data_IF_055121378325
#
_entry.id   IF_055121378325
#
_cell.length_a   1.000
_cell.length_b   1.000
_cell.length_c   1.000
_cell.angle_alpha   90.00
_cell.angle_beta   90.00
_cell.angle_gamma   90.00
#
_symmetry.space_group_name_H-M   'P 1'
#
loop_
_entity.id
_entity.type
_entity.pdbx_description
1 polymer ?
#
# COMPACT_ATOMS: atom_id res chain seq x y z
N UNK A 1 0.42 -18.00 -12.34
CA UNK A 1 0.14 -17.72 -11.18
C UNK A 1 -0.87 -16.56 -10.90
N UNK A 2 -1.62 -16.45 -9.99
CA UNK A 2 -2.34 -14.83 -9.77
C UNK A 2 -1.58 -14.46 -8.77
N UNK A 3 -1.00 -13.11 -9.31
CA UNK A 3 -0.40 -11.90 -8.50
C UNK A 3 -1.59 -11.61 -7.17
N UNK A 4 -0.82 -11.23 -6.64
CA UNK A 4 -1.80 -10.18 -5.20
C UNK A 4 -2.00 -9.04 -5.52
N UNK A 5 -3.01 -8.11 -5.56
CA UNK A 5 -3.29 -7.02 -5.45
C UNK A 5 -3.14 -5.89 -4.56
N UNK A 6 -2.84 -4.69 -5.06
CA UNK A 6 -2.73 -3.49 -3.93
C UNK A 6 -3.73 -3.40 -3.06
N UNK A 7 -3.78 -2.61 -1.64
CA UNK A 7 -4.88 -2.26 -0.81
C UNK A 7 -5.77 -1.62 -1.50
N UNK A 8 -6.67 -0.92 -1.51
CA UNK A 8 -7.90 -0.05 -1.85
C UNK A 8 -8.90 0.10 -0.66
N UNK A 9 -8.98 1.29 -0.26
CA UNK A 9 -9.91 1.54 1.02
C UNK A 9 -11.18 1.38 0.22
N UNK A 10 -11.90 0.71 0.65
CA UNK A 10 -13.84 0.89 0.00
C UNK A 10 -14.21 2.62 1.16
N UNK A 11 -14.54 3.02 0.68
CA UNK A 11 -15.48 3.87 0.92
C UNK A 11 -16.99 3.42 1.48
N UNK A 12 -17.22 3.35 2.72
CA UNK A 12 -18.37 3.42 2.71
C UNK A 12 -19.39 4.35 2.83
N UNK A 13 -20.50 4.80 1.80
CA UNK A 13 -21.70 5.64 2.03
C UNK A 13 -22.88 5.45 3.13
N UNK A 14 -22.26 6.17 4.52
CA UNK A 14 -23.76 6.03 5.54
C UNK A 14 -25.09 6.90 4.94
N UNK A 15 -25.97 6.02 4.62
CA UNK A 15 -27.28 6.65 4.40
C UNK A 15 -27.99 7.39 5.79
N UNK A 16 -28.08 8.30 6.41
CA UNK A 16 -29.06 8.41 7.59
C UNK A 16 -30.66 8.45 7.51
N UNK A 17 -31.13 7.72 7.77
CA UNK A 17 -32.66 8.13 7.83
C UNK A 17 -32.90 9.07 9.13
N UNK A 18 -33.14 9.71 9.02
CA UNK A 18 -34.46 10.80 10.13
C UNK A 18 -35.60 10.20 10.40
N UNK A 19 -35.65 9.89 11.86
CA UNK A 19 -37.38 9.72 11.90
C UNK A 19 -37.74 11.53 12.79
N UNK A 20 -39.12 12.34 12.66
CA UNK A 20 -39.24 13.24 12.87
C UNK A 20 -39.80 12.71 14.25
N UNK A 21 -40.03 13.29 15.74
CA UNK A 21 -41.06 13.76 16.30
C UNK A 21 -41.10 14.94 17.57
N UNK A 22 -42.13 15.84 17.52
CA UNK A 22 -42.45 16.86 18.08
C UNK A 22 -42.21 16.76 19.69
N UNK A 23 -42.00 17.51 20.33
CA UNK A 23 -42.69 18.72 21.19
C UNK A 23 -42.59 19.81 21.83
N UNK A 24 -43.00 20.71 21.85
CA UNK A 24 -43.64 22.11 21.74
C UNK A 24 -43.17 22.65 23.42
N UNK A 25 -42.67 23.22 23.68
CA UNK A 25 -43.08 24.68 25.04
C UNK A 25 -42.43 25.90 25.03
N UNK A 26 -42.25 27.08 25.06
CA UNK A 26 -42.05 28.08 25.75
C UNK A 26 -40.90 28.47 26.86
N UNK A 27 -40.37 29.53 26.15
CA UNK A 27 -39.96 30.96 26.94
C UNK A 27 -38.57 31.71 25.98
N UNK A 28 -39.04 33.28 25.74
CA UNK A 28 -37.69 33.88 25.31
C UNK A 28 -37.57 34.86 26.48
N UNK A 29 -36.19 35.46 26.25
CA UNK A 29 -35.34 35.46 25.61
C UNK A 29 -33.79 35.67 25.87
N UNK A 30 -32.93 35.18 25.05
CA UNK A 30 -31.90 35.22 24.87
C UNK A 30 -31.04 34.75 23.70
N UNK A 31 -31.33 35.48 22.23
CA UNK A 31 -31.37 35.16 21.63
C UNK A 31 -30.37 36.12 20.71
N UNK A 32 -29.95 37.51 21.01
CA UNK A 32 -28.55 37.76 20.41
C UNK A 32 -27.59 37.59 20.70
N UNK A 33 -26.94 36.92 21.76
CA UNK A 33 -25.40 36.25 21.95
C UNK A 33 -25.54 35.57 21.39
N UNK A 34 -26.26 33.88 21.01
CA UNK A 34 -25.73 32.77 20.63
C UNK A 34 -25.66 32.76 19.21
N UNK A 35 -26.66 33.61 18.38
CA UNK A 35 -27.02 33.51 17.14
C UNK A 35 -25.52 34.27 16.59
N UNK A 36 -24.56 34.98 17.16
CA UNK A 36 -23.31 35.72 16.30
C UNK A 36 -22.36 34.25 16.86
N UNK A 37 -22.39 33.94 17.87
CA UNK A 37 -21.65 32.92 18.04
C UNK A 37 -21.85 31.77 17.40
N UNK A 38 -23.21 31.03 16.72
CA UNK A 38 -23.70 30.14 15.52
C UNK A 38 -23.21 30.69 14.59
N UNK A 39 -23.11 31.78 14.33
CA UNK A 39 -22.68 32.24 12.75
C UNK A 39 -21.03 32.39 12.47
N UNK A 40 -20.36 32.81 13.67
CA UNK A 40 -19.02 32.44 13.98
C UNK A 40 -18.53 30.91 13.04
N UNK A 41 -18.68 29.90 14.29
CA UNK A 41 -18.31 28.78 14.01
C UNK A 41 -19.12 28.03 12.68
N UNK A 42 -20.35 28.16 12.16
CA UNK A 42 -20.97 27.95 11.01
C UNK A 42 -19.66 28.01 10.00
N UNK A 43 -19.56 29.78 9.76
CA UNK A 43 -17.89 30.15 8.91
C UNK A 43 -16.81 29.82 9.30
N UNK A 44 -16.54 28.72 10.37
CA UNK A 44 -15.26 28.72 10.55
C UNK A 44 -15.73 26.86 10.14
N UNK A 45 -16.47 26.55 10.25
CA UNK A 45 -16.63 25.04 9.78
C UNK A 45 -16.87 24.71 8.27
N UNK A 46 -17.60 25.98 7.64
CA UNK A 46 -17.59 26.07 6.30
C UNK A 46 -16.30 26.65 5.69
N UNK A 47 -15.26 27.37 6.27
CA UNK A 47 -13.84 27.46 5.58
C UNK A 47 -12.88 26.02 5.90
N UNK A 48 -12.83 25.43 6.96
CA UNK A 48 -12.44 23.87 7.74
C UNK A 48 -13.24 23.03 6.25
N UNK A 49 -14.30 22.64 6.43
CA UNK A 49 -14.87 22.07 5.50
C UNK A 49 -14.88 22.55 3.54
N UNK A 50 -14.92 23.42 3.39
CA UNK A 50 -14.57 24.42 1.51
C UNK A 50 -13.28 24.05 1.57
N UNK A 51 -12.28 24.10 2.29
CA UNK A 51 -11.11 23.60 1.94
C UNK A 51 -10.41 22.51 1.76
N UNK A 52 -11.13 21.70 2.53
CA UNK A 52 -10.99 19.85 1.91
C UNK A 52 -11.45 19.82 1.02
N UNK A 53 -12.89 19.77 0.61
CA UNK A 53 -13.53 19.94 -0.79
C UNK A 53 -12.92 20.49 -1.82
N UNK A 54 -12.65 21.95 -1.78
CA UNK A 54 -11.78 22.20 -2.59
C UNK A 54 -10.43 21.89 -2.76
N UNK A 55 -9.91 21.19 -1.82
CA UNK A 55 -8.75 20.60 -1.80
C UNK A 55 -8.81 19.08 -2.71
N UNK A 56 -9.94 18.21 -2.51
CA UNK A 56 -10.26 17.06 -3.08
C UNK A 56 -10.26 17.40 -4.66
N UNK A 57 -11.37 18.24 -4.58
CA UNK A 57 -11.41 18.45 -6.27
C UNK A 57 -10.79 19.23 -7.06
N UNK A 58 -9.49 19.67 -6.68
CA UNK A 58 -8.28 20.49 -7.64
C UNK A 58 -7.58 19.09 -7.17
N UNK A 59 -7.55 18.16 -6.91
CA UNK A 59 -6.53 16.95 -6.98
C UNK A 59 -7.18 15.23 -7.83
N UNK A 60 -8.75 15.44 -8.08
CA UNK A 60 -9.05 14.78 -8.79
C UNK A 60 -8.76 14.98 -9.98
N UNK A 61 -8.53 13.91 -10.51
CA UNK A 61 -8.75 13.98 -12.26
C UNK A 61 -10.21 14.11 -12.65
N UNK A 62 -10.41 15.42 -13.19
CA UNK A 62 -11.49 15.65 -13.91
C UNK A 62 -12.57 15.08 -15.27
N UNK A 63 -13.44 14.24 -14.53
CA UNK A 63 -14.86 13.72 -15.35
C UNK A 63 -14.18 13.26 -17.18
N UNK A 64 -15.25 13.22 -18.11
CA UNK A 64 -14.48 12.49 -19.91
C UNK A 64 -13.48 13.04 -19.94
N UNK A 65 -12.60 13.48 -20.02
CA UNK A 65 -11.16 13.49 -20.71
C UNK A 65 -10.17 13.00 -19.72
N UNK A 66 -10.10 12.31 -19.11
CA UNK A 66 -9.60 11.96 -18.02
C UNK A 66 -8.32 11.00 -18.84
N UNK A 67 -8.54 10.25 -19.53
CA UNK A 67 -7.78 9.53 -20.39
C UNK A 67 -6.62 10.30 -21.11
N UNK A 68 -6.99 11.29 -21.72
CA UNK A 68 -6.15 12.62 -22.50
C UNK A 68 -5.28 12.94 -21.62
N UNK A 69 -5.43 13.28 -20.41
CA UNK A 69 -4.86 13.66 -19.23
C UNK A 69 -3.92 12.81 -18.45
N UNK A 70 -4.71 11.50 -18.17
CA UNK A 70 -3.93 10.70 -17.64
C UNK A 70 -2.80 10.34 -18.82
N UNK A 71 -2.79 10.19 -20.24
CA UNK A 71 -1.88 9.95 -20.98
C UNK A 71 -0.97 10.65 -21.27
N UNK A 72 -1.07 12.23 -20.91
CA UNK A 72 -0.10 13.07 -20.95
C UNK A 72 0.43 13.14 -19.36
N UNK A 73 0.09 13.04 -18.46
CA UNK A 73 0.59 12.70 -17.15
C UNK A 73 1.57 11.30 -17.46
N UNK A 74 0.92 10.46 -17.78
CA UNK A 74 1.78 9.34 -18.00
C UNK A 74 3.43 9.38 -18.69
N UNK A 75 2.90 10.31 -20.33
CA UNK A 75 4.60 11.06 -21.07
C UNK A 75 5.35 11.39 -20.66
N UNK A 76 4.85 12.84 -19.44
CA UNK A 76 5.30 13.51 -18.70
C UNK A 76 6.36 12.58 -17.43
N UNK A 77 5.82 11.55 -16.69
CA UNK A 77 6.62 10.63 -16.43
C UNK A 77 7.30 9.83 -16.49
N UNK A 78 6.74 9.16 -17.59
CA UNK A 78 7.90 8.30 -18.67
C UNK A 78 8.86 9.07 -18.98
N UNK A 79 9.40 10.57 -19.24
CA UNK A 79 10.21 11.45 -19.34
C UNK A 79 11.11 11.54 -18.22
N UNK A 80 10.37 11.60 -17.19
CA UNK A 80 10.78 11.88 -15.47
C UNK A 80 11.62 10.54 -15.53
N UNK A 81 11.08 9.36 -16.01
CA UNK A 81 11.69 7.78 -15.47
C UNK A 81 12.81 7.22 -16.50
N UNK A 82 13.00 7.64 -17.52
CA UNK A 82 14.10 7.62 -18.44
C UNK A 82 15.43 8.45 -18.12
N UNK A 83 15.13 9.43 -17.50
CA UNK A 83 16.23 10.35 -16.49
C UNK A 83 17.13 9.96 -15.51
N UNK A 84 15.97 8.86 -14.26
CA UNK A 84 16.69 8.09 -13.49
C UNK A 84 16.70 6.87 -13.83
N UNK A 85 16.27 6.46 -14.92
CA UNK A 85 17.50 5.02 -15.81
C UNK A 85 16.93 4.22 -15.88
N UNK A 86 15.19 4.21 -15.67
CA UNK A 86 13.91 3.12 -16.05
C UNK A 86 14.51 3.22 -17.65
N UNK A 87 14.43 1.36 -18.07
CA UNK A 87 13.82 0.96 -19.17
C UNK A 87 12.21 1.31 -19.46
N UNK A 88 11.71 1.69 -20.95
CA UNK A 88 9.84 1.74 -21.38
C UNK A 88 10.01 -0.25 -20.91
N UNK A 89 8.25 0.44 -20.61
CA UNK A 89 7.54 -0.67 -19.73
C UNK A 89 6.73 -0.78 -20.56
N UNK A 90 5.69 -2.06 -20.63
CA UNK A 90 4.50 -2.09 -21.73
C UNK A 90 3.11 -1.61 -19.94
N UNK A 91 3.84 -1.30 -19.43
CA UNK A 91 2.54 -0.92 -18.72
C UNK A 91 1.92 0.73 -19.31
N UNK A 92 0.45 0.59 -18.85
CA UNK A 92 -0.07 2.00 -19.16
C UNK A 92 -0.47 2.34 -20.69
N UNK A 93 0.07 1.60 -22.06
CA UNK A 93 -0.14 1.72 -22.81
C UNK A 93 -1.40 1.64 -23.58
N UNK A 94 -2.27 0.82 -22.92
CA UNK A 94 -3.85 0.99 -23.50
C UNK A 94 -4.72 1.44 -21.99
N UNK A 95 -6.24 1.44 -22.40
CA UNK A 95 -7.19 2.18 -21.63
C UNK A 95 -8.19 0.79 -21.54
N UNK A 96 -8.09 0.19 -20.65
CA UNK A 96 -9.26 -1.02 -20.30
C UNK A 96 -10.12 -0.31 -20.12
N UNK A 97 -11.63 -0.56 -20.68
CA UNK A 97 -12.75 0.22 -20.16
C UNK A 97 -13.74 -1.19 -19.61
N UNK A 98 -13.43 -2.18 -19.29
CA UNK A 98 -14.43 -3.40 -19.28
C UNK A 98 -13.78 -3.56 -17.70
N UNK A 99 -12.34 -3.39 -17.10
CA UNK A 99 -12.28 -3.47 -16.16
C UNK A 99 -11.92 -2.96 -15.26
N UNK A 100 -12.69 -2.49 -14.54
CA UNK A 100 -12.72 -1.17 -13.38
C UNK A 100 -11.55 -1.89 -12.20
N UNK A 101 -11.62 -2.94 -11.81
CA UNK A 101 -10.61 -3.16 -10.88
C UNK A 101 -10.37 -4.72 -10.67
N UNK A 102 -9.19 -5.33 -9.98
CA UNK A 102 -9.14 -6.86 -10.04
C UNK A 102 -9.34 -7.30 -8.55
N UNK A 103 -10.62 -7.85 -8.40
CA UNK A 103 -11.03 -8.40 -6.72
C UNK A 103 -9.95 -9.79 -6.55
N UNK A 104 -10.46 -9.98 -5.32
CA UNK A 104 -9.34 -10.99 -5.22
C UNK A 104 -9.48 -11.22 -3.54
N UNK A 105 -9.69 -12.84 -3.31
CA UNK A 105 -10.14 -13.05 -1.83
C UNK A 105 -8.67 -14.03 -0.98
N UNK A 106 -8.80 -13.66 -0.29
CA UNK A 106 -7.56 -14.54 0.64
C UNK A 106 -8.13 -14.91 1.67
N UNK A 107 -8.13 -16.17 2.52
CA UNK A 107 -8.65 -16.89 3.75
C UNK A 107 -7.03 -17.49 4.20
N UNK A 108 -7.19 -17.37 5.56
CA UNK A 108 -6.31 -17.70 6.55
C UNK A 108 -7.19 -17.99 8.03
N UNK A 109 -6.55 -19.53 8.40
CA UNK A 109 -6.93 -19.62 9.90
C UNK A 109 -6.34 -18.78 11.11
N UNK A 110 -7.37 -18.31 11.48
CA UNK A 110 -7.00 -17.45 12.94
C UNK A 110 -5.97 -17.65 13.72
N UNK A 111 -5.86 -18.93 13.82
CA UNK A 111 -4.29 -19.63 14.46
C UNK A 111 -3.16 -19.23 13.64
N UNK A 112 -2.98 -19.05 12.18
CA UNK A 112 -1.89 -18.45 12.03
C UNK A 112 -1.34 -17.36 11.17
N UNK A 113 -0.57 -16.83 11.41
CA UNK A 113 -0.25 -15.52 10.83
C UNK A 113 0.83 -15.78 9.73
N UNK A 114 0.61 -15.16 8.87
CA UNK A 114 1.34 -15.12 7.45
C UNK A 114 2.48 -14.87 7.65
N UNK A 115 3.29 -15.13 7.12
CA UNK A 115 4.44 -14.28 6.57
C UNK A 115 4.83 -12.93 5.53
N UNK A 116 4.15 -13.01 4.40
CA UNK A 116 3.72 -11.76 3.53
C UNK A 116 2.39 -12.87 3.12
N UNK A 117 1.93 -12.04 1.87
CA UNK A 117 0.71 -12.69 1.00
C UNK A 117 1.12 -13.90 0.30
N UNK A 118 2.58 -13.95 -0.19
CA UNK A 118 3.05 -15.11 -0.80
C UNK A 118 3.31 -16.48 0.16
N UNK A 119 3.18 -16.03 1.38
CA UNK A 119 2.85 -17.34 2.44
C UNK A 119 1.84 -18.58 1.56
N UNK A 120 1.81 -19.38 1.63
CA UNK A 120 0.87 -20.85 0.77
C UNK A 120 0.07 -20.84 2.07
N UNK A 121 0.25 -20.20 3.31
CA UNK A 121 -0.95 -20.72 4.46
C UNK A 121 -2.26 -20.20 4.14
N UNK A 122 -2.00 -19.20 3.10
CA UNK A 122 -3.10 -18.12 2.96
C UNK A 122 -3.81 -18.73 1.47
N UNK A 123 -5.18 -18.82 1.78
CA UNK A 123 -5.94 -19.77 0.52
C UNK A 123 -6.48 -18.38 -0.45
N UNK A 124 -5.96 -18.05 -1.38
CA UNK A 124 -6.18 -17.16 -2.28
C UNK A 124 -6.99 -17.85 -3.56
N UNK A 125 -7.97 -17.22 -3.82
CA UNK A 125 -9.07 -17.35 -5.03
C UNK A 125 -10.09 -16.30 -5.19
N UNK A 126 -10.83 -16.35 -6.47
CA UNK A 126 -11.64 -15.76 -7.00
C UNK A 126 -12.49 -15.07 -6.33
N UNK A 127 -13.05 -13.87 -6.14
CA UNK A 127 -14.60 -13.55 -5.52
C UNK A 127 -14.72 -12.53 -6.41
N UNK A 128 -16.03 -12.02 -6.79
CA UNK A 128 -16.26 -10.79 -7.30
C UNK A 128 -16.85 -9.95 -6.04
N UNK A 129 -17.45 -10.17 -5.29
CA UNK A 129 -17.79 -9.66 -4.05
C UNK A 129 -16.96 -9.77 -2.18
N UNK A 130 -17.23 -9.31 -1.58
CA UNK A 130 -16.41 -9.25 -0.37
C UNK A 130 -17.88 -10.09 0.42
N UNK A 131 -19.01 -10.61 -0.23
CA UNK A 131 -19.87 -11.51 0.25
C UNK A 131 -19.91 -12.87 -0.03
N UNK A 132 -19.74 -13.51 -1.67
CA UNK A 132 -18.75 -14.15 -2.06
C UNK A 132 -17.78 -14.70 -1.30
N UNK A 133 -16.67 -13.86 -0.84
CA UNK A 133 -15.53 -14.46 -0.10
C UNK A 133 -15.71 -14.87 1.21
N UNK A 134 -16.49 -14.10 2.09
CA UNK A 134 -16.46 -14.44 3.19
C UNK A 134 -17.50 -15.90 3.23
N UNK A 135 -18.18 -16.43 1.96
CA UNK A 135 -19.16 -17.24 2.20
C UNK A 135 -18.46 -18.33 1.83
N UNK A 136 -16.82 -18.10 0.85
CA UNK A 136 -16.00 -19.54 0.91
C UNK A 136 -14.97 -19.56 2.44
N UNK A 137 -15.31 -18.60 2.77
CA UNK A 137 -14.03 -18.75 4.35
C UNK A 137 -14.46 -19.80 5.32
N UNK A 138 -13.86 -20.91 5.61
CA UNK A 138 -14.27 -21.69 6.72
C UNK A 138 -14.54 -21.49 8.02
N UNK A 139 -15.27 -21.75 9.33
CA UNK A 139 -15.31 -21.28 10.27
C UNK A 139 -13.88 -20.96 10.89
N UNK A 140 -13.82 -19.95 11.67
CA UNK A 140 -12.81 -19.86 12.53
C UNK A 140 -11.98 -19.31 11.71
N UNK A 141 -11.87 -18.52 9.99
CA UNK A 141 -11.16 -18.33 9.17
C UNK A 141 -11.20 -16.69 9.69
N UNK A 142 -9.64 -15.83 9.23
CA UNK A 142 -9.46 -14.50 8.86
C UNK A 142 -10.07 -14.74 7.46
N UNK A 143 -11.10 -13.43 6.77
CA UNK A 143 -10.97 -13.04 5.42
C UNK A 143 -10.60 -12.10 5.07
N UNK A 144 -10.39 -11.67 3.82
CA UNK A 144 -9.52 -10.10 3.03
C UNK A 144 -10.34 -10.62 1.85
N UNK A 145 -11.05 -9.54 1.52
CA UNK A 145 -11.29 -8.88 -0.14
C UNK A 145 -10.86 -7.64 -0.19
N UNK A 146 -9.94 -7.87 -1.20
CA UNK A 146 -9.51 -6.65 -1.91
C UNK A 146 -9.61 -6.43 -2.97
N UNK A 147 -9.32 -5.24 -3.66
CA UNK A 147 -9.33 -4.60 -5.20
C UNK A 147 -8.12 -4.03 -5.26
N UNK A 148 -7.53 -4.82 -6.29
CA UNK A 148 -6.37 -3.86 -6.80
C UNK A 148 -6.52 -2.49 -8.35
N UNK A 149 -6.01 -1.69 -8.96
CA UNK A 149 -6.43 -0.72 -9.46
C UNK A 149 -5.50 -1.16 -10.78
N UNK A 150 -4.16 -1.86 -10.64
CA UNK A 150 -2.95 -2.47 -11.70
C UNK A 150 -2.47 -3.45 -11.03
N UNK A 151 -1.72 -4.05 -11.88
CA UNK A 151 -1.01 -5.19 -11.67
C UNK A 151 0.51 -5.11 -12.82
N UNK A 152 1.06 -4.76 -12.29
CA UNK A 152 3.04 -4.80 -12.65
C UNK A 152 3.28 -6.06 -13.66
N UNK A 153 4.04 -6.15 -14.01
CA UNK A 153 4.61 -7.56 -14.74
C UNK A 153 3.87 -7.80 -16.11
N UNK A 154 2.63 -7.28 -16.38
CA UNK A 154 2.10 -7.83 -17.08
C UNK A 154 1.22 -7.00 -18.31
N UNK A 155 2.02 -5.67 -18.26
CA UNK A 155 1.10 -4.42 -19.62
C UNK A 155 -0.32 -3.98 -18.97
N UNK A 156 0.53 -3.84 -17.66
CA UNK A 156 -0.91 -3.46 -16.78
C UNK A 156 -1.97 -1.79 -17.87
N UNK A 157 -2.83 -2.11 -17.89
CA UNK A 157 -3.85 -1.09 -18.69
C UNK A 157 -4.12 0.29 -18.04
N UNK A 158 -4.33 1.02 -18.44
CA UNK A 158 -5.00 2.08 -17.03
C UNK A 158 -6.43 1.88 -17.19
N UNK A 159 -6.93 1.48 -15.62
CA UNK A 159 -8.24 1.18 -15.54
C UNK A 159 -9.43 2.55 -15.16
N UNK A 160 -10.67 2.68 -15.19
CA UNK A 160 -11.22 3.19 -15.10
C UNK A 160 -11.03 3.66 -13.03
N UNK A 161 -10.77 2.77 -12.42
CA UNK A 161 -11.08 2.59 -11.37
C UNK A 161 -9.45 4.07 -10.64
N UNK A 162 -8.38 3.74 -11.95
CA UNK A 162 -7.14 4.80 -11.89
C UNK A 162 -7.18 6.06 -11.75
N UNK A 163 -8.36 6.39 -12.72
CA UNK A 163 -8.68 7.42 -13.38
C UNK A 163 -9.81 8.12 -12.35
N UNK A 164 -10.25 7.26 -11.66
CA UNK A 164 -11.27 7.75 -10.61
C UNK A 164 -10.82 8.61 -9.56
N UNK A 165 -9.94 8.12 -8.73
CA UNK A 165 -8.89 8.25 -7.76
C UNK A 165 -8.27 9.78 -8.07
N UNK A 166 -7.67 9.92 -7.13
CA UNK A 166 -7.13 11.45 -6.66
C UNK A 166 -5.51 11.06 -8.10
N UNK A 167 -4.81 12.55 -8.22
CA UNK A 167 -4.11 12.81 -9.24
C UNK A 167 -2.32 12.08 -8.84
N UNK A 168 -2.82 11.88 -7.23
CA UNK A 168 -1.52 11.81 -6.25
C UNK A 168 -1.67 10.03 -6.21
N UNK A 169 -3.17 9.31 -6.39
CA UNK A 169 -2.40 8.16 -6.17
C UNK A 169 -2.58 7.67 -8.03
N UNK A 170 -3.07 8.50 -8.60
CA UNK A 170 -2.21 7.82 -10.05
C UNK A 170 -0.67 7.92 -10.16
N UNK A 171 -0.20 9.01 -9.75
CA UNK A 171 0.69 9.33 -10.72
C UNK A 171 1.65 8.13 -9.73
N UNK A 172 1.66 7.94 -7.83
CA UNK A 172 2.17 6.66 -7.23
C UNK A 172 1.83 5.20 -8.09
N UNK A 173 0.70 5.15 -8.57
CA UNK A 173 0.46 3.87 -8.95
C UNK A 173 1.40 3.83 -10.39
N UNK A 174 1.36 4.70 -11.67
CA UNK A 174 2.20 4.80 -12.71
C UNK A 174 4.08 4.39 -12.32
N UNK A 175 4.44 5.85 -11.64
CA UNK A 175 5.92 5.09 -10.57
C UNK A 175 6.06 3.62 -10.06
N UNK A 176 4.74 2.88 -9.16
CA UNK A 176 5.45 1.75 -8.86
C UNK A 176 4.88 0.97 -9.46
N UNK A 177 4.46 0.50 -10.41
CA UNK A 177 4.05 -0.57 -11.67
C UNK A 177 5.30 -0.48 -12.26
N UNK A 178 5.58 0.64 -13.24
CA UNK A 178 6.75 0.91 -14.18
C UNK A 178 8.06 0.60 -13.52
N UNK A 179 8.18 0.40 -12.22
CA UNK A 179 9.07 -0.15 -11.16
C UNK A 179 9.51 -1.66 -10.87
N UNK A 180 8.20 -2.28 -11.07
CA UNK A 180 8.42 -3.51 -11.34
C UNK A 180 9.01 -4.29 -12.59
N UNK A 181 8.80 -3.64 -13.54
CA UNK A 181 9.37 -3.90 -14.77
C UNK A 181 11.04 -3.61 -14.88
N UNK A 182 11.49 -2.97 -13.81
CA UNK A 182 12.97 -2.67 -13.83
C UNK A 182 13.73 -3.84 -13.16
N UNK A 183 13.29 -4.64 -11.97
CA UNK A 183 14.12 -6.02 -11.37
C UNK A 183 13.09 -7.50 -11.44
N UNK A 184 13.67 -8.24 -11.08
CA UNK A 184 13.51 -9.74 -10.84
C UNK A 184 13.86 -9.88 -9.26
N UNK A 185 13.56 -9.28 -8.18
CA UNK A 185 13.63 -8.95 -7.25
C UNK A 185 13.14 -10.23 -6.04
N UNK A 186 12.88 -10.70 -5.41
CA UNK A 186 12.06 -11.42 -4.43
C UNK A 186 11.19 -10.43 -3.90
N UNK A 187 9.55 -10.74 -3.75
CA UNK A 187 8.21 -10.15 -4.48
C UNK A 187 8.44 -9.49 -2.86
N UNK A 188 8.63 -9.71 -1.52
CA UNK A 188 8.81 -8.31 -0.42
C UNK A 188 10.00 -7.56 -0.49
N UNK A 189 11.07 -7.95 -1.30
CA UNK A 189 12.39 -7.00 -1.25
C UNK A 189 11.49 -5.89 -2.63
N UNK A 190 10.95 -6.48 -3.35
CA UNK A 190 10.55 -5.81 -4.40
C UNK A 190 9.61 -4.62 -4.76
N UNK A 191 8.59 -4.79 -3.93
CA UNK A 191 7.59 -4.08 -3.71
C UNK A 191 7.57 -3.32 -2.80
N UNK A 192 8.40 -3.25 -1.70
CA UNK A 192 9.41 -2.17 -0.85
C UNK A 192 10.44 -1.60 -1.49
N UNK A 193 11.04 -1.81 -2.60
CA UNK A 193 11.71 -1.24 -2.94
C UNK A 193 11.27 0.04 -4.24
N UNK A 194 9.77 -0.80 -4.92
CA UNK A 194 9.46 -0.10 -5.66
C UNK A 194 8.17 0.82 -4.93
N UNK A 195 8.11 0.88 -3.69
CA UNK A 195 7.83 1.78 -2.79
C UNK A 195 8.57 3.19 -2.57
N UNK A 196 9.50 2.65 -2.55
CA UNK A 196 10.80 3.76 -2.16
C UNK A 196 11.36 4.58 -2.75
N UNK A 197 11.16 4.27 -4.32
CA UNK A 197 11.29 4.66 -5.49
C UNK A 197 10.20 5.42 -5.73
N UNK A 198 9.14 4.93 -5.76
CA UNK A 198 7.77 5.26 -6.41
C UNK A 198 7.51 6.94 -5.51
N UNK A 199 7.64 6.46 -3.57
CA UNK A 199 7.16 7.87 -3.16
C UNK A 199 8.70 9.06 -2.93
N UNK A 200 9.57 8.67 -3.71
CA UNK A 200 10.71 9.80 -4.08
C UNK A 200 10.78 10.39 -5.15
N UNK A 201 10.16 9.34 -6.47
CA UNK A 201 10.15 9.71 -7.84
C UNK A 201 8.79 10.81 -7.94
N UNK A 202 7.53 10.32 -7.21
CA UNK A 202 6.92 11.44 -7.32
C UNK A 202 7.03 12.64 -6.17
N UNK A 203 7.90 13.07 -5.23
CA UNK A 203 8.26 14.06 -4.81
C UNK A 203 9.33 15.18 -6.10
N UNK A 204 9.92 14.32 -6.75
CA UNK A 204 10.99 14.94 -7.22
C UNK A 204 9.80 15.47 -8.70
N UNK A 205 9.41 14.75 -9.37
CA UNK A 205 8.91 14.59 -10.34
C UNK A 205 7.64 16.10 -10.46
N UNK A 206 7.07 15.95 -9.22
CA UNK A 206 6.10 17.55 -8.51
C UNK A 206 7.06 18.59 -8.36
N UNK A 207 8.44 18.33 -7.97
CA UNK A 207 8.82 19.43 -8.31
C UNK A 207 9.07 20.90 -9.43
N UNK A 208 9.22 19.18 -10.74
CA UNK A 208 9.67 20.24 -12.10
C UNK A 208 8.12 20.09 -12.78
N UNK A 209 7.01 19.92 -12.59
CA UNK A 209 6.49 19.55 -13.25
C UNK A 209 4.73 20.09 -12.39
N UNK A 210 4.39 20.32 -11.13
CA UNK A 210 2.90 20.46 -11.06
C UNK A 210 2.98 21.91 -9.94
N UNK A 211 2.03 22.34 -9.93
CA UNK A 211 1.85 23.73 -8.97
C UNK A 211 1.97 23.67 -8.00
N UNK A 212 1.96 24.36 -6.93
CA UNK A 212 2.20 24.12 -5.67
C UNK A 212 1.37 23.61 -4.52
N UNK A 213 0.18 23.13 -4.86
CA UNK A 213 -0.54 22.38 -3.93
C UNK A 213 -0.45 20.50 -4.48
N UNK A 214 -0.34 20.93 -5.70
CA UNK A 214 -0.14 19.15 -6.20
C UNK A 214 1.56 18.68 -5.68
N UNK A 215 2.15 19.36 -5.53
CA UNK A 215 3.85 19.44 -5.12
C UNK A 215 3.51 18.94 -3.72
N UNK A 216 2.61 20.07 -2.70
CA UNK A 216 2.62 19.48 -1.90
C UNK A 216 1.49 18.52 -0.95
N UNK A 217 0.72 17.84 -1.80
CA UNK A 217 -0.46 16.71 -1.87
C UNK A 217 0.79 15.38 -2.26
N UNK A 218 1.56 15.29 -3.43
CA UNK A 218 2.37 14.30 -3.41
C UNK A 218 3.33 14.00 -1.78
N UNK A 219 4.40 15.15 -1.44
CA UNK A 219 5.20 15.00 -0.73
C UNK A 219 4.08 14.07 0.55
N UNK A 220 3.27 15.14 1.28
CA UNK A 220 2.11 14.52 2.18
C UNK A 220 1.66 13.18 2.02
N UNK A 221 1.19 12.72 0.50
CA UNK A 221 1.23 11.72 0.24
C UNK A 221 2.52 10.17 0.78
N UNK A 222 3.36 10.80 0.04
CA UNK A 222 4.84 9.97 0.38
C UNK A 222 5.15 9.73 2.13
N UNK A 223 5.17 10.81 2.83
CA UNK A 223 5.77 11.16 3.69
C UNK A 223 4.79 9.55 4.94
N UNK A 224 3.45 9.75 5.05
CA UNK A 224 2.36 9.76 5.31
C UNK A 224 2.17 7.41 5.18
N UNK A 225 2.31 7.48 3.50
CA UNK A 225 2.29 6.03 3.29
C UNK A 225 3.60 5.46 3.91
N UNK A 226 5.02 6.21 4.08
CA UNK A 226 6.13 5.82 4.40
C UNK A 226 6.05 5.36 5.68
N UNK A 227 5.20 6.36 6.42
CA UNK A 227 4.93 6.35 7.89
C UNK A 227 4.07 5.08 8.28
N UNK A 228 2.96 5.06 7.38
CA UNK A 228 2.15 3.45 7.57
C UNK A 228 2.84 2.60 7.27
N UNK A 229 4.21 2.23 6.88
CA UNK A 229 4.48 1.31 5.88
C UNK A 229 5.49 0.97 7.10
N UNK A 230 6.44 1.15 7.71
CA UNK A 230 6.69 1.84 9.26
C UNK A 230 5.87 1.38 10.33
N UNK A 231 4.89 1.51 10.75
CA UNK A 231 4.52 0.89 11.75
C UNK A 231 3.63 -0.07 11.42
N UNK A 232 2.92 -0.68 10.00
CA UNK A 232 2.16 -2.20 10.15
C UNK A 232 3.56 -2.93 10.09
N UNK A 233 4.83 -2.44 10.06
CA UNK A 233 6.11 -3.44 10.63
C UNK A 233 6.06 -3.76 12.08
N UNK A 234 5.77 -2.59 12.57
CA UNK A 234 6.07 -3.03 14.36
C UNK A 234 4.55 -3.46 15.02
N UNK A 235 3.57 -3.30 14.16
CA UNK A 235 2.40 -4.35 14.68
C UNK A 235 2.14 -5.51 14.69
N UNK A 236 2.96 -6.37 13.12
CA UNK A 236 3.47 -7.39 12.60
C UNK A 236 4.12 -8.08 14.17
N UNK A 237 5.25 -7.19 14.09
CA UNK A 237 5.95 -7.53 14.96
C UNK A 237 5.70 -7.99 16.58
N UNK A 238 4.66 -7.27 16.65
CA UNK A 238 4.06 -7.63 18.19
C UNK A 238 2.94 -9.02 17.58
N UNK A 239 2.31 -8.96 16.49
CA UNK A 239 1.32 -10.04 16.50
C UNK A 239 2.23 -11.83 16.28
N UNK A 240 3.49 -11.58 15.67
CA UNK A 240 4.42 -12.49 15.61
C UNK A 240 4.91 -13.02 17.18
N UNK A 241 4.85 -12.20 17.74
CA UNK A 241 5.98 -12.20 19.53
C UNK A 241 4.29 -12.63 20.12
N UNK A 242 3.24 -12.30 19.94
CA UNK A 242 1.98 -13.26 20.68
C UNK A 242 1.66 -14.62 19.58
N UNK A 243 1.78 -14.67 18.49
CA UNK A 243 1.54 -15.88 18.01
C UNK A 243 2.79 -16.72 18.69
N UNK A 244 3.98 -16.57 18.65
CA UNK A 244 5.37 -17.21 19.19
C UNK A 244 5.11 -17.53 20.26
N UNK A 245 4.31 -16.50 21.54
CA UNK A 245 3.86 -17.35 22.61
C UNK A 245 2.96 -18.25 22.79
N UNK A 246 1.88 -18.43 21.94
CA UNK A 246 0.94 -19.50 21.57
C UNK A 246 1.24 -20.47 21.24
N UNK A 247 2.70 -20.70 19.88
CA UNK A 247 3.36 -21.91 19.26
C UNK A 247 3.83 -22.60 20.82
N UNK A 248 4.88 -21.40 21.71
CA UNK A 248 4.94 -22.38 23.09
C UNK A 248 4.43 -23.09 23.67
N UNK A 249 2.97 -22.70 24.04
CA UNK A 249 1.88 -22.91 24.79
C UNK A 249 1.96 -22.16 26.28
N UNK A 250 2.26 -21.14 25.84
CA UNK A 250 2.24 -19.69 27.17
C UNK A 250 1.41 -19.39 27.76
N UNK A 251 0.54 -19.67 26.43
CA UNK A 251 -0.84 -18.59 26.53
C UNK A 251 -1.77 -19.48 25.70
N UNK A 252 -2.98 -19.37 25.92
CA UNK A 252 -4.26 -20.00 25.48
C UNK A 252 -4.83 -19.39 24.16
N UNK A 253 -5.68 -20.80 23.46
CA UNK A 253 -6.05 -20.06 21.83
C UNK A 253 -6.80 -18.62 22.32
N UNK A 254 -8.11 -18.71 23.45
CA UNK A 254 -8.69 -17.75 24.21
C UNK A 254 -7.58 -16.39 24.27
N UNK A 255 -6.49 -16.76 24.64
CA UNK A 255 -5.70 -15.64 25.25
C UNK A 255 -5.45 -15.02 24.49
N UNK A 256 -4.95 -15.94 23.06
CA UNK A 256 -4.49 -15.22 21.93
C UNK A 256 -5.37 -14.55 20.92
N UNK A 257 -6.62 -15.01 20.86
CA UNK A 257 -7.74 -14.24 19.95
C UNK A 257 -7.96 -13.23 20.72
N UNK A 258 -8.39 -12.96 22.20
CA UNK A 258 -8.63 -11.53 22.65
C UNK A 258 -7.07 -10.63 22.43
N UNK A 259 -6.05 -10.97 22.70
CA UNK A 259 -5.13 -9.77 22.72
C UNK A 259 -4.61 -9.53 21.29
N UNK A 260 -4.48 -10.27 20.57
CA UNK A 260 -4.49 -10.19 18.91
C UNK A 260 -5.87 -9.04 18.50
N UNK A 261 -7.13 -9.08 19.09
CA UNK A 261 -8.19 -8.55 18.57
C UNK A 261 -7.44 -6.86 19.47
N UNK A 262 -7.07 -7.06 20.22
CA UNK A 262 -6.69 -5.31 20.96
C UNK A 262 -5.24 -4.98 19.84
N UNK A 263 -4.50 -5.59 19.39
CA UNK A 263 -3.25 -5.52 18.56
C UNK A 263 -4.28 -4.96 17.00
N UNK A 264 -5.34 -5.23 16.82
CA UNK A 264 -5.61 -4.84 15.36
C UNK A 264 -6.65 -3.77 15.66
N UNK A 265 -7.24 -3.46 16.56
CA UNK A 265 -8.06 -2.44 17.12
C UNK A 265 -7.17 -1.14 17.11
N UNK A 266 -5.98 -1.23 17.22
CA UNK A 266 -4.85 0.13 17.77
C UNK A 266 -4.25 0.16 16.06
N UNK A 267 -4.02 -1.73 15.60
CA UNK A 267 -3.12 -1.00 13.85
C UNK A 267 -4.31 -0.41 13.21
N UNK A 268 -5.60 -0.87 12.97
CA UNK A 268 -6.49 -0.62 12.40
C UNK A 268 -6.75 1.12 12.52
N UNK A 269 -6.79 1.66 13.41
CA UNK A 269 -6.32 3.34 13.92
C UNK A 269 -5.08 3.86 13.40
N UNK A 270 -4.00 3.66 13.69
CA UNK A 270 -2.69 3.90 13.50
C UNK A 270 -2.58 3.60 11.35
N UNK A 271 -2.68 2.48 11.15
CA UNK A 271 -2.73 2.33 9.21
C UNK A 271 -3.93 2.96 8.94
N UNK A 272 -5.11 3.53 9.66
CA UNK A 272 -6.17 3.76 8.87
C UNK A 272 -7.22 3.08 8.10
N UNK A 273 -7.24 1.97 8.69
CA UNK A 273 -7.77 0.55 8.15
C UNK A 273 -9.20 0.87 8.64
N UNK A 274 -10.66 0.06 7.91
CA UNK A 274 -12.05 0.12 8.58
C UNK A 274 -11.81 -0.46 9.94
N UNK A 275 -12.47 0.03 11.01
CA UNK A 275 -12.68 -0.72 12.18
C UNK A 275 -13.08 -2.34 12.10
N UNK A 276 -12.40 -2.94 12.32
CA UNK A 276 -12.78 -4.67 12.13
C UNK A 276 -12.94 -5.30 10.92
N UNK A 277 -11.47 -4.65 9.86
CA UNK A 277 -11.34 -5.34 8.65
C UNK A 277 -10.12 -5.51 9.07
N UNK A 278 -8.85 -5.45 9.31
CA UNK A 278 -8.15 -5.21 9.71
C UNK A 278 -7.12 -7.28 10.27
N UNK A 279 -6.69 -8.10 10.04
CA UNK A 279 -6.73 -9.53 10.24
C UNK A 279 -5.46 -10.06 9.81
N UNK A 280 -5.37 -11.31 10.13
CA UNK A 280 -3.92 -11.64 9.64
C UNK A 280 -3.20 -12.08 8.28
N UNK A 281 -4.49 -11.86 7.22
CA UNK A 281 -4.57 -11.89 5.74
C UNK A 281 -3.64 -10.24 5.72
N UNK A 282 -5.02 -9.32 6.09
CA UNK A 282 -4.65 -8.19 5.85
C UNK A 282 -3.17 -7.82 6.21
N UNK A 283 -2.78 -7.96 7.50
CA UNK A 283 -1.66 -7.59 8.32
C UNK A 283 -0.67 -8.18 7.46
N UNK A 284 -0.41 -9.35 6.61
CA UNK A 284 0.41 -9.91 5.62
C UNK A 284 0.92 -9.04 4.13
N UNK A 285 -0.45 -8.87 3.94
CA UNK A 285 -0.42 -7.63 3.00
C UNK A 285 0.44 -7.23 2.93
N UNK A 286 -0.12 -6.26 3.97
CA UNK A 286 1.15 -4.75 4.58
C UNK A 286 2.01 -5.40 4.72
N UNK A 287 2.69 -6.64 4.87
CA UNK A 287 3.80 -6.63 5.15
C UNK A 287 4.82 -7.08 4.11
N UNK A 288 4.28 -7.14 3.13
CA UNK A 288 5.01 -7.63 2.06
C UNK A 288 5.76 -6.31 1.21
N UNK A 289 4.87 -4.76 1.71
CA UNK A 289 5.63 -4.02 1.19
C UNK A 289 6.38 -3.32 2.97
N UNK A 290 6.01 -3.86 3.85
CA UNK A 290 6.63 -2.96 4.69
C UNK A 290 7.52 -3.52 5.24
N UNK A 291 7.90 -5.03 5.30
CA UNK A 291 9.39 -6.00 5.90
C UNK A 291 10.36 -5.31 5.66
N UNK A 292 10.70 -4.94 4.21
CA UNK A 292 12.47 -4.15 3.97
C UNK A 292 11.59 -3.12 4.07
N UNK A 293 11.23 -2.24 3.67
CA UNK A 293 10.85 -0.80 3.58
C UNK A 293 11.96 0.22 4.44
N UNK A 294 11.95 -0.20 5.38
CA UNK A 294 13.17 0.41 6.19
C UNK A 294 14.50 0.54 5.98
N UNK A 295 14.58 -0.65 5.80
CA UNK A 295 16.42 -1.09 5.50
C UNK A 295 16.40 -0.58 4.11
N UNK A 296 15.35 -0.55 2.67
CA UNK A 296 15.91 -0.09 1.42
C UNK A 296 15.45 1.03 1.38
N UNK A 297 14.83 1.89 2.75
CA UNK A 297 15.03 3.52 2.84
C UNK A 297 16.23 3.88 3.06
N UNK A 298 16.67 3.05 3.85
CA UNK A 298 18.20 2.99 4.62
C UNK A 298 19.13 2.96 3.87
N UNK A 299 19.15 2.10 2.35
CA UNK A 299 20.05 1.92 1.27
C UNK A 299 20.14 3.35 0.71
N UNK A 300 18.40 4.00 -0.02
CA UNK A 300 18.40 5.18 -0.87
C UNK A 300 18.98 6.07 0.00
N UNK A 301 19.39 6.30 1.00
CA UNK A 301 19.99 7.11 1.89
C UNK A 301 21.53 7.39 1.61
N UNK A 302 22.00 6.13 1.90
CA UNK A 302 23.35 5.40 1.80
C UNK A 302 23.63 5.88 0.14
N UNK A 303 22.77 5.77 -0.66
CA UNK A 303 23.22 6.30 -1.92
C UNK A 303 23.03 7.46 -2.27
N UNK A 304 22.80 8.53 -1.03
CA UNK A 304 22.43 10.04 -1.25
C UNK A 304 21.25 10.28 -1.82
N UNK A 305 20.44 9.62 -1.58
CA UNK A 305 19.21 10.02 -2.56
C UNK A 305 18.56 10.22 -3.36
N UNK A 306 19.72 9.22 -3.98
CA UNK A 306 19.64 9.69 -5.74
C UNK A 306 19.06 8.60 -6.25
N UNK A 307 18.10 9.31 -7.05
CA UNK A 307 17.10 7.92 -7.81
C UNK A 307 17.84 7.31 -8.64
N UNK A 308 18.66 8.28 -10.06
CA UNK A 308 19.00 7.04 -10.72
C UNK A 308 20.06 6.06 -10.21
N UNK A 309 21.00 6.85 -9.35
CA UNK A 309 21.60 5.80 -8.39
C UNK A 309 21.48 4.44 -8.01
N UNK A 310 20.58 4.52 -7.56
CA UNK A 310 19.45 3.64 -6.87
C UNK A 310 19.07 2.77 -7.66
N UNK A 311 18.07 3.35 -8.75
CA UNK A 311 17.90 2.39 -9.89
C UNK A 311 19.31 1.50 -10.76
N UNK A 312 20.10 2.08 -10.75
CA UNK A 312 21.71 1.47 -11.48
C UNK A 312 22.30 0.37 -10.20
N UNK A 313 22.22 0.81 -8.53
CA UNK A 313 22.53 -0.06 -7.74
C UNK A 313 21.97 -1.44 -7.86
N UNK A 314 20.47 -1.11 -7.83
CA UNK A 314 19.60 -1.94 -7.57
C UNK A 314 19.75 -3.23 -8.86
N UNK A 315 19.67 -2.45 -10.29
CA UNK A 315 19.88 -3.64 -11.27
C UNK A 315 21.24 -4.18 -11.34
N UNK A 316 22.57 -3.85 -10.55
CA UNK A 316 23.37 -4.69 -10.46
C UNK A 316 23.62 -5.40 -9.39
N UNK A 317 22.30 -5.39 -8.56
CA UNK A 317 22.14 -5.98 -7.58
C UNK A 317 21.30 -7.31 -8.09
N UNK A 318 20.19 -7.07 -8.52
CA UNK A 318 19.85 -8.09 -9.15
C UNK A 318 20.51 -8.91 -10.23
N UNK A 319 21.35 -8.62 -11.26
CA UNK A 319 22.22 -9.38 -12.01
C UNK A 319 23.04 -10.08 -11.21
N UNK A 320 23.66 -10.03 -10.16
CA UNK A 320 24.82 -10.46 -9.29
C UNK A 320 23.66 -11.18 -8.26
N UNK A 321 22.67 -11.12 -7.56
CA UNK A 321 21.69 -11.95 -6.81
C UNK A 321 21.95 -13.49 -6.88
N UNK A 322 21.62 -14.53 -5.86
CA UNK A 322 22.11 -15.22 -5.90
C UNK A 322 20.68 -16.35 -6.67
N UNK A 323 20.84 -17.21 -7.50
CA UNK A 323 19.61 -17.48 -8.13
C UNK A 323 18.90 -18.43 -7.24
N UNK A 324 17.40 -18.95 -7.17
CA UNK A 324 16.32 -19.45 -6.32
C UNK A 324 17.00 -20.96 -6.16
N UNK A 325 17.30 -21.58 -7.51
CA UNK A 325 18.15 -22.87 -7.02
C UNK A 325 19.19 -23.15 -6.35
N UNK A 326 19.96 -21.97 -6.10
CA UNK A 326 21.58 -21.57 -5.48
C UNK A 326 21.10 -21.73 -3.67
N UNK A 327 19.98 -20.91 -3.59
CA UNK A 327 19.92 -20.78 -1.92
C UNK A 327 19.23 -21.90 -1.55
N UNK A 328 18.12 -22.64 -2.34
CA UNK A 328 17.38 -24.36 -2.37
C UNK A 328 18.65 -25.01 -1.58
N UNK A 329 19.91 -25.11 -2.70
CA UNK A 329 20.57 -25.99 -2.69
C UNK A 329 21.48 -25.49 -0.77
N UNK A 330 22.03 -24.63 -1.14
CA UNK A 330 22.41 -24.02 0.10
C UNK A 330 21.58 -24.29 1.60
N UNK A 331 20.65 -24.34 1.82
CA UNK A 331 19.87 -24.45 2.76
C UNK A 331 18.74 -25.34 3.33
N UNK A 332 19.45 -26.13 2.19
CA UNK A 332 18.80 -27.91 1.99
C UNK A 332 16.81 -27.87 1.57
N UNK A 333 16.28 -26.55 1.30
CA UNK A 333 15.03 -26.65 0.77
C UNK A 333 14.87 -27.55 -0.43
N UNK A 334 13.81 -27.98 0.11
CA UNK A 334 12.66 -29.37 -1.31
C UNK A 334 11.92 -28.55 -2.09
N UNK A 335 11.52 -26.80 -1.53
CA UNK A 335 10.73 -26.77 -2.83
C UNK A 335 11.21 -24.71 -2.51
N UNK A 336 10.52 -24.01 -4.05
CA UNK A 336 10.61 -22.54 -3.80
C UNK A 336 9.65 -21.97 -3.53
N UNK A 337 8.34 -23.05 -2.63
CA UNK A 337 7.10 -22.26 -2.52
C UNK A 337 6.16 -22.01 -1.18
N UNK A 338 7.09 -22.38 -0.01
CA UNK A 338 7.70 -22.29 1.03
C UNK A 338 7.96 -20.91 2.00
N UNK A 339 7.57 -20.87 3.09
CA UNK A 339 8.03 -19.26 3.87
C UNK A 339 9.40 -19.90 3.93
N UNK A 340 9.74 -20.83 4.23
CA UNK A 340 11.31 -21.10 4.47
C UNK A 340 12.12 -20.21 3.31
N UNK A 341 11.87 -20.98 2.16
CA UNK A 341 12.41 -20.58 1.06
C UNK A 341 12.46 -18.89 0.93
N UNK A 342 11.28 -18.45 0.20
CA UNK A 342 10.86 -16.99 0.64
C UNK A 342 11.56 -16.40 1.79
N UNK A 343 12.19 -16.87 3.13
CA UNK A 343 12.71 -16.03 3.99
C UNK A 343 14.43 -16.19 3.14
N UNK A 344 14.79 -17.42 3.38
CA UNK A 344 16.32 -17.53 2.83
C UNK A 344 16.40 -16.75 1.63
N UNK A 345 15.63 -16.66 0.60
CA UNK A 345 16.27 -15.86 -0.52
C UNK A 345 15.98 -14.45 -0.62
N UNK A 346 15.36 -14.21 0.32
CA UNK A 346 15.19 -12.76 0.87
C UNK A 346 16.81 -12.52 1.30
N UNK A 347 16.49 -13.16 2.54
CA UNK A 347 18.21 -12.89 3.45
C UNK A 347 19.32 -12.93 2.38
N UNK A 348 19.40 -13.96 1.57
CA UNK A 348 20.41 -14.12 0.28
C UNK A 348 20.87 -12.77 -0.55
N UNK A 349 19.49 -12.04 -0.79
CA UNK A 349 19.54 -10.81 -1.98
C UNK A 349 20.02 -9.70 -0.95
N UNK A 350 19.42 -9.69 0.44
CA UNK A 350 19.81 -8.52 1.21
C UNK A 350 21.32 -8.43 1.44
N UNK A 351 21.61 -9.26 1.72
CA UNK A 351 22.98 -9.79 1.81
C UNK A 351 24.14 -9.41 0.92
N UNK A 352 23.81 -9.60 -0.88
CA UNK A 352 24.19 -8.77 -1.96
C UNK A 352 23.89 -7.41 -1.61
N UNK A 353 22.86 -6.82 -1.17
CA UNK A 353 22.48 -5.63 -0.72
C UNK A 353 24.24 -4.86 -0.16
N UNK A 354 24.07 -5.60 0.52
CA UNK A 354 25.09 -5.05 2.26
C UNK A 354 26.54 -5.28 1.66
N UNK A 355 26.42 -6.13 0.49
CA UNK A 355 27.55 -6.55 -0.02
C UNK A 355 28.43 -4.76 -0.90
N UNK A 356 27.17 -4.78 -1.79
CA UNK A 356 27.61 -3.85 -2.80
C UNK A 356 27.75 -2.46 -1.94
N UNK A 357 26.79 -2.26 -1.29
CA UNK A 357 27.29 -0.83 -0.18
C UNK A 357 28.15 -1.08 0.14
N UNK A 358 29.19 -1.89 0.85
CA UNK A 358 30.53 -1.87 1.29
C UNK A 358 31.50 -1.50 0.23
N UNK A 359 31.51 -2.29 -0.41
CA UNK A 359 32.49 -1.92 -2.15
C UNK A 359 32.48 -0.75 -2.57
N UNK A 360 30.94 0.01 -2.50
CA UNK A 360 31.16 1.59 -3.33
C UNK A 360 31.25 2.66 -1.46
N UNK A 361 31.78 1.81 -0.24
CA UNK A 361 32.45 2.52 0.49
C UNK A 361 33.63 2.92 0.63
N UNK A 362 34.71 1.85 0.09
CA UNK A 362 36.12 1.70 -0.11
C UNK A 362 36.17 2.41 -1.30
N UNK A 363 35.46 2.83 -2.96
CA UNK A 363 36.10 3.40 -3.93
C UNK A 363 35.57 4.65 -3.68
N UNK A 364 35.33 5.04 -2.46
CA UNK A 364 35.41 6.78 -2.20
C UNK A 364 36.59 7.17 -1.35
#
# INVERSE_FOLDING_TARGET
>A
MPQAPQCVKATATATATATERDRLNDNKPAFANAALRLASAALLLAVIGGCTLLRDATTRLPGPRLYEKGAAIIGDIRAFERRIGFEETDNFLDLDHETESYPFCGTVSRLYLPYSYEDPGIDWHEAATQEECRASAGEGADVYFGQTEAVGEAGTPVTPSMLAGTLVRFVYLVFHEDCHDQFELPQGIEEALCNVIAYNAMVAFSGEKSGFLERTAMRRYAERESERTRQAKAFYEQLAALYARHGRKEISTQALLEERAVIFARAERALAWERGSLNNVGIANDMTYSRHFPYLESVFDALGRDLARTVAFFRRVDAIKPSPASVMKKHGLKSDRGVDFIRAYEAAVLETVQRGLREKKLEK
#
